data_IF_615198718615
#
_entry.id   IF_615198718615
#
_cell.length_a   1.000
_cell.length_b   1.000
_cell.length_c   1.000
_cell.angle_alpha   90.00
_cell.angle_beta   90.00
_cell.angle_gamma   90.00
#
_symmetry.space_group_name_H-M   'P 1'
#
loop_
_entity.id
_entity.type
_entity.pdbx_description
1 polymer ?
#
# COMPACT_ATOMS: atom_id res chain seq x y z
N UNK A 1 47.10 15.61 -34.24
CA UNK A 1 46.56 14.71 -32.91
C UNK A 1 45.93 15.59 -32.30
N UNK A 2 44.66 15.12 -33.35
CA UNK A 2 43.48 15.38 -33.00
C UNK A 2 43.10 15.77 -31.04
N UNK A 3 42.68 16.91 -30.99
CA UNK A 3 42.41 17.26 -29.34
C UNK A 3 40.73 16.62 -29.35
N UNK A 4 39.93 15.67 -28.99
CA UNK A 4 38.79 15.47 -28.65
C UNK A 4 38.10 15.88 -27.43
N UNK A 5 37.60 17.47 -27.64
CA UNK A 5 36.72 17.96 -27.01
C UNK A 5 35.80 17.32 -26.15
N UNK A 6 35.35 16.56 -25.35
CA UNK A 6 34.37 16.57 -24.72
C UNK A 6 33.50 17.35 -24.08
N UNK A 7 32.20 17.29 -24.94
CA UNK A 7 31.26 17.77 -24.66
C UNK A 7 30.61 17.86 -23.24
N UNK A 8 30.78 18.50 -22.09
CA UNK A 8 29.75 18.43 -20.91
C UNK A 8 28.89 18.93 -20.98
N UNK A 9 27.48 18.47 -21.46
CA UNK A 9 26.27 19.11 -21.16
C UNK A 9 26.18 19.34 -20.26
N UNK A 10 26.26 20.77 -19.10
CA UNK A 10 25.55 20.46 -18.15
C UNK A 10 24.33 20.17 -17.92
N UNK A 11 23.85 19.64 -16.86
CA UNK A 11 22.37 19.02 -16.17
C UNK A 11 21.32 20.08 -15.91
N UNK A 12 20.92 20.51 -17.04
CA UNK A 12 19.76 21.00 -16.98
C UNK A 12 18.63 20.71 -15.30
N UNK A 13 18.46 21.91 -14.67
CA UNK A 13 18.12 21.74 -13.41
C UNK A 13 16.49 21.35 -13.28
N UNK A 14 16.29 19.73 -12.93
CA UNK A 14 14.94 19.18 -12.89
C UNK A 14 14.23 20.22 -12.13
N UNK A 15 13.07 20.33 -12.79
CA UNK A 15 12.00 20.67 -11.88
C UNK A 15 11.46 19.35 -10.67
N UNK A 16 11.13 20.15 -9.54
CA UNK A 16 10.82 19.30 -8.60
C UNK A 16 9.62 18.72 -8.95
N UNK A 17 9.56 17.14 -8.91
CA UNK A 17 8.35 16.64 -8.83
C UNK A 17 7.44 16.78 -7.87
N UNK A 18 6.33 16.70 -8.17
CA UNK A 18 4.89 16.63 -6.96
C UNK A 18 4.58 15.32 -6.79
N UNK A 19 3.87 14.89 -5.57
CA UNK A 19 2.70 13.38 -6.22
C UNK A 19 1.90 13.40 -7.32
N UNK A 20 1.94 14.05 -7.74
CA UNK A 20 0.85 14.79 -8.58
C UNK A 20 1.41 14.68 -9.98
N UNK A 21 2.41 15.16 -10.25
CA UNK A 21 3.12 15.43 -11.41
C UNK A 21 3.78 13.80 -11.80
N UNK A 22 3.50 12.66 -10.80
CA UNK A 22 4.19 11.41 -10.77
C UNK A 22 3.33 10.58 -11.74
N UNK A 23 3.81 9.68 -12.87
CA UNK A 23 3.02 8.44 -13.58
C UNK A 23 1.41 7.94 -12.42
N UNK A 24 0.77 7.70 -12.90
CA UNK A 24 -0.56 7.19 -12.25
C UNK A 24 -0.24 5.99 -11.52
N UNK A 25 0.55 4.57 -12.21
CA UNK A 25 1.24 3.75 -11.77
C UNK A 25 2.13 3.99 -10.30
N UNK A 26 2.82 4.82 -10.11
CA UNK A 26 3.93 5.50 -9.44
C UNK A 26 2.38 5.76 -8.16
N UNK A 27 1.95 6.92 -8.26
CA UNK A 27 0.99 7.32 -7.23
C UNK A 27 -0.15 6.00 -6.42
N UNK A 28 -0.47 5.53 -7.50
CA UNK A 28 -1.36 4.31 -7.31
C UNK A 28 -0.07 3.17 -6.25
N UNK A 29 1.13 2.83 -6.68
CA UNK A 29 2.05 2.25 -5.77
C UNK A 29 1.89 3.06 -4.38
N UNK A 30 2.47 4.35 -4.56
CA UNK A 30 2.46 4.91 -3.18
C UNK A 30 1.68 4.77 -1.93
N UNK A 31 0.13 4.94 -2.55
CA UNK A 31 -0.97 4.88 -1.85
C UNK A 31 -1.42 3.46 -1.60
N UNK A 32 -0.79 2.54 -2.45
CA UNK A 32 -1.04 1.30 -1.83
C UNK A 32 0.22 0.99 -0.55
N UNK A 33 1.24 1.25 -0.98
CA UNK A 33 2.39 1.16 0.53
C UNK A 33 1.92 2.09 1.60
N UNK A 34 1.22 3.07 1.48
CA UNK A 34 1.25 4.07 2.49
C UNK A 34 -0.50 3.20 3.05
N UNK A 35 -1.01 2.48 3.16
CA UNK A 35 -1.81 1.58 3.92
C UNK A 35 -0.85 0.59 5.01
N UNK A 36 0.12 0.52 4.15
CA UNK A 36 1.17 -0.85 4.74
C UNK A 36 1.97 -0.41 6.00
N UNK A 37 2.49 1.20 5.98
CA UNK A 37 3.74 1.59 5.93
C UNK A 37 3.42 2.59 7.87
N UNK A 38 2.17 2.59 8.35
CA UNK A 38 2.28 3.35 9.82
C UNK A 38 1.96 2.14 10.90
N UNK A 39 1.49 0.73 10.28
CA UNK A 39 1.14 -0.85 11.29
C UNK A 39 2.28 -2.05 11.38
N UNK A 40 2.76 -2.02 10.12
CA UNK A 40 3.44 -2.97 9.93
C UNK A 40 4.64 -2.99 10.90
N UNK A 41 5.22 -2.15 11.19
CA UNK A 41 6.32 -2.09 12.40
C UNK A 41 5.82 -1.51 13.85
N UNK A 42 4.60 -2.15 14.01
CA UNK A 42 3.91 -1.71 15.61
C UNK A 42 2.79 -3.03 15.60
N UNK A 43 2.30 -3.49 14.35
CA UNK A 43 0.79 -4.29 14.78
C UNK A 43 1.27 -6.06 14.79
N UNK A 44 2.59 -6.39 15.22
CA UNK A 44 2.87 -7.76 14.26
C UNK A 44 3.97 -8.50 15.64
N UNK A 45 4.54 -7.71 16.36
CA UNK A 45 4.77 -8.26 17.95
C UNK A 45 3.70 -8.71 18.93
N UNK A 46 2.74 -7.73 19.43
CA UNK A 46 1.98 -7.80 20.44
C UNK A 46 0.49 -8.98 20.06
N UNK A 47 0.45 -8.99 18.80
CA UNK A 47 -0.21 -10.28 18.53
C UNK A 47 0.71 -11.29 18.21
N UNK A 48 1.55 -11.56 18.38
CA UNK A 48 2.72 -12.57 18.32
C UNK A 48 2.48 -13.19 19.42
N UNK A 49 2.95 -12.56 20.66
CA UNK A 49 3.10 -12.54 21.82
C UNK A 49 1.53 -12.91 22.54
N UNK A 50 0.39 -12.93 22.01
CA UNK A 50 -0.73 -13.26 22.25
C UNK A 50 -1.00 -14.27 22.03
N UNK A 51 -0.47 -15.10 21.06
CA UNK A 51 -0.96 -16.43 20.54
C UNK A 51 -0.01 -17.22 20.92
N UNK A 52 1.24 -17.09 21.84
CA UNK A 52 2.27 -17.85 22.72
C UNK A 52 1.26 -18.06 23.91
N UNK A 53 1.13 -17.25 24.78
CA UNK A 53 -0.08 -17.48 25.82
C UNK A 53 -1.21 -18.51 25.94
N UNK A 54 -1.89 -18.63 24.71
CA UNK A 54 -3.55 -19.08 24.51
C UNK A 54 -3.49 -19.33 22.77
N UNK A 55 -3.37 -20.34 22.49
CA UNK A 55 -3.63 -21.23 21.32
C UNK A 55 -4.83 -21.22 20.91
N UNK A 56 -5.85 -20.83 21.86
CA UNK A 56 -7.47 -20.92 20.89
C UNK A 56 -7.44 -20.39 19.48
N UNK A 57 -7.83 -21.45 18.59
CA UNK A 57 -7.47 -20.96 17.03
C UNK A 57 -9.37 -20.33 16.60
N UNK A 58 -10.05 -20.78 17.88
CA UNK A 58 -11.77 -20.18 17.20
C UNK A 58 -11.68 -18.69 17.81
N UNK A 59 -11.00 -18.04 18.02
CA UNK A 59 -11.66 -16.87 18.74
C UNK A 59 -10.70 -15.78 18.23
N UNK A 60 -9.85 -15.45 17.27
CA UNK A 60 -8.55 -14.50 17.16
C UNK A 60 -8.96 -13.83 15.74
N UNK A 61 -9.63 -15.14 14.68
CA UNK A 61 -9.51 -14.55 13.09
C UNK A 61 -10.44 -13.97 12.49
N UNK A 62 -12.08 -14.15 12.84
CA UNK A 62 -12.66 -13.04 12.69
C UNK A 62 -12.61 -11.83 12.60
N UNK A 63 -12.52 -10.73 14.12
CA UNK A 63 -12.53 -9.26 14.00
C UNK A 63 -11.62 -8.60 13.69
N UNK A 64 -10.28 -9.37 13.46
CA UNK A 64 -8.92 -8.51 13.32
C UNK A 64 -9.19 -8.23 11.41
N UNK A 65 -9.63 -9.52 10.93
CA UNK A 65 -10.10 -9.38 9.32
C UNK A 65 -10.74 -8.49 8.96
N UNK A 66 -12.15 -7.80 9.57
CA UNK A 66 -12.98 -7.12 9.21
C UNK A 66 -12.75 -5.98 9.64
N UNK A 67 -12.02 -5.74 11.06
CA UNK A 67 -11.38 -4.63 11.52
C UNK A 67 -10.49 -3.69 10.29
N UNK A 68 -9.42 -4.57 9.84
CA UNK A 68 -8.75 -4.55 9.00
C UNK A 68 -9.23 -3.86 7.38
N UNK A 69 -10.77 -4.90 7.13
CA UNK A 69 -11.12 -4.57 6.23
C UNK A 69 -12.06 -3.04 6.13
N UNK A 70 -12.83 -2.68 7.27
CA UNK A 70 -13.21 -1.66 7.84
C UNK A 70 -12.38 -0.43 7.81
N UNK A 71 -11.16 -0.08 8.27
CA UNK A 71 -9.89 0.42 8.66
C UNK A 71 -9.66 0.79 6.79
N UNK A 72 -9.31 -0.14 5.91
CA UNK A 72 -9.10 0.55 4.64
C UNK A 72 -9.86 1.20 3.97
N UNK A 73 -11.14 0.70 3.90
CA UNK A 73 -12.52 1.48 3.33
C UNK A 73 -12.36 3.14 3.92
N UNK A 74 -12.16 3.23 5.08
CA UNK A 74 -12.44 4.59 5.87
C UNK A 74 -10.85 5.23 5.35
N UNK A 75 -9.61 4.65 5.29
CA UNK A 75 -8.61 5.44 4.58
C UNK A 75 -9.10 5.74 3.70
N UNK A 76 -9.08 4.61 2.51
CA UNK A 76 -9.44 4.67 1.05
C UNK A 76 -10.42 6.74 0.79
N UNK A 77 -11.33 6.44 1.54
CA UNK A 77 -12.46 6.89 2.16
C UNK A 77 -11.94 8.71 1.62
N UNK A 78 -11.07 8.61 3.03
CA UNK A 78 -9.86 10.26 3.65
C UNK A 78 -9.37 10.80 2.73
N UNK A 79 -8.32 9.52 1.67
CA UNK A 79 -7.73 9.84 0.94
C UNK A 79 -8.32 10.32 -0.45
N UNK A 80 -9.48 9.81 -1.02
CA UNK A 80 -10.49 10.25 -1.68
C UNK A 80 -10.82 11.54 -1.98
N UNK A 81 -10.83 12.27 -0.80
CA UNK A 81 -11.07 13.54 0.04
C UNK A 81 -10.32 14.42 -0.44
N UNK A 82 -8.82 14.60 -0.45
CA UNK A 82 -8.02 15.41 -0.94
C UNK A 82 -8.07 15.91 -1.96
N UNK A 83 -7.76 14.73 -3.50
CA UNK A 83 -7.99 15.36 -4.56
C UNK A 83 -8.70 14.85 -5.44
N UNK A 84 -9.43 14.92 -6.80
CA UNK A 84 -9.77 14.27 -7.63
C UNK A 84 -9.45 12.97 -8.61
N UNK A 85 -7.85 13.33 -8.62
CA UNK A 85 -7.11 12.55 -9.18
C UNK A 85 -6.41 11.63 -8.03
N UNK A 86 -6.52 11.86 -6.70
CA UNK A 86 -6.29 10.80 -5.69
C UNK A 86 -7.50 9.77 -5.37
N UNK A 87 -9.00 10.32 -5.61
CA UNK A 87 -10.22 9.83 -6.04
C UNK A 87 -9.91 8.53 -6.58
N UNK A 88 -9.74 8.58 -8.06
CA UNK A 88 -9.81 7.80 -9.07
C UNK A 88 -8.78 6.87 -8.84
N UNK A 89 -7.58 7.03 -8.19
CA UNK A 89 -6.05 6.36 -7.63
C UNK A 89 -6.59 5.61 -6.38
N UNK A 90 -7.28 6.00 -5.56
CA UNK A 90 -7.69 4.78 -5.09
C UNK A 90 -9.19 4.33 -4.88
N UNK A 91 -9.98 4.41 -5.88
CA UNK A 91 -10.69 3.74 -7.02
C UNK A 91 -10.12 2.21 -7.86
N UNK A 92 -8.92 2.28 -8.02
CA UNK A 92 -8.17 1.72 -8.60
C UNK A 92 -7.83 0.48 -7.22
N UNK A 93 -6.86 1.57 -6.56
CA UNK A 93 -6.36 0.36 -4.89
C UNK A 93 -7.48 0.18 -4.35
N UNK A 94 -8.21 -0.12 -4.25
CA UNK A 94 -9.63 -0.26 -3.56
C UNK A 94 -9.85 -1.76 -4.39
N UNK A 95 -9.90 -1.90 -5.48
CA UNK A 95 -10.57 -3.01 -6.51
C UNK A 95 -9.17 -3.94 -6.41
N UNK A 96 -7.96 -3.58 -6.48
CA UNK A 96 -6.86 -4.37 -6.02
C UNK A 96 -6.95 -5.19 -5.07
N UNK A 97 -6.99 -4.35 -3.55
CA UNK A 97 -7.30 -4.50 -2.50
C UNK A 97 -8.29 -5.66 -2.52
N UNK A 98 -9.05 -5.58 -2.96
CA UNK A 98 -10.66 -6.94 -3.02
C UNK A 98 -9.96 -8.01 -3.83
N UNK A 99 -9.17 -8.03 -4.51
CA UNK A 99 -8.79 -9.07 -5.71
C UNK A 99 -7.91 -9.59 -5.08
N UNK A 100 -6.68 -9.14 -3.82
CA UNK A 100 -5.83 -9.92 -3.02
C UNK A 100 -6.91 -10.47 -1.80
N UNK A 101 -7.55 -9.94 -1.47
CA UNK A 101 -8.28 -10.18 -0.51
C UNK A 101 -9.29 -11.97 -1.04
N UNK A 102 -9.51 -11.82 -1.79
CA UNK A 102 -9.98 -12.72 -2.53
C UNK A 102 -9.31 -14.40 -3.21
N UNK A 103 -7.98 -14.02 -3.50
CA UNK A 103 -7.18 -14.60 -3.79
C UNK A 103 -6.44 -15.52 -2.21
N UNK A 104 -6.56 -14.89 -1.45
CA UNK A 104 -6.38 -15.34 0.00
C UNK A 104 -6.73 -15.85 0.31
N UNK A 105 -8.60 -15.61 0.34
CA UNK A 105 -9.52 -16.57 0.97
C UNK A 105 -9.15 -18.06 0.11
N UNK A 106 -9.07 -18.06 -1.33
CA UNK A 106 -9.12 -19.06 -2.19
C UNK A 106 -7.54 -19.89 -1.80
N UNK A 107 -6.78 -19.37 -1.05
CA UNK A 107 -5.68 -19.96 -0.80
C UNK A 107 -5.86 -20.54 0.35
N UNK A 108 -6.30 -19.90 1.44
CA UNK A 108 -6.89 -20.52 2.66
C UNK A 108 -7.53 -21.74 2.82
N UNK A 109 -8.82 -21.85 2.01
CA UNK A 109 -9.71 -22.76 1.32
C UNK A 109 -9.60 -24.05 0.69
N UNK A 110 -8.04 -23.95 0.20
CA UNK A 110 -7.34 -25.33 -0.41
C UNK A 110 -6.74 -25.98 0.74
N UNK A 111 -6.26 -25.35 1.79
CA UNK A 111 -5.03 -26.03 2.67
C UNK A 111 -5.66 -26.56 3.70
N UNK A 112 -6.75 -25.90 4.07
CA UNK A 112 -7.42 -26.90 5.59
C UNK A 112 -8.97 -27.25 5.23
#
# INVERSE_FOLDING_TARGET
MPTDSLNTSKPSKATPTTFLTLPREIRQCILSLTYRAPRVLKFDMSIMIARYDNPDPSVIIPRTRLYKRRKMKRWARKLGKVHEIVKEDMGYVRRQWKKQLKRTKAILLIRG
#
